data_IF_743028885532
#
_entry.id   IF_743028885532
#
_cell.length_a   1.000
_cell.length_b   1.000
_cell.length_c   1.000
_cell.angle_alpha   90.00
_cell.angle_beta   90.00
_cell.angle_gamma   90.00
#
_symmetry.space_group_name_H-M   'P 1'
#
loop_
_entity.id
_entity.type
_entity.pdbx_description
1 polymer ?
#
# COMPACT_ATOMS: atom_id res chain seq x y z
N UNK A 1 5.71 -3.36 -13.25
CA UNK A 1 5.65 -3.25 -11.90
C UNK A 1 4.16 -2.90 -11.14
N UNK A 2 3.73 -3.63 -10.14
CA UNK A 2 2.56 -2.57 -9.45
C UNK A 2 3.10 -2.92 -8.15
N UNK A 3 2.89 -1.60 -7.39
CA UNK A 3 3.07 -1.34 -6.03
C UNK A 3 1.89 -1.02 -5.48
N UNK A 4 2.20 -1.97 -4.29
CA UNK A 4 0.40 -1.90 -3.72
C UNK A 4 1.27 -0.91 -2.01
N UNK A 5 -0.04 0.16 -1.77
CA UNK A 5 0.14 0.91 -0.27
C UNK A 5 -0.42 0.37 0.60
N UNK A 6 -0.59 0.27 1.90
CA UNK A 6 -0.86 -0.24 2.26
C UNK A 6 -2.08 -0.42 2.89
N UNK A 7 -3.16 0.29 2.14
CA UNK A 7 -4.92 0.88 1.97
C UNK A 7 -5.21 -0.49 1.19
N UNK A 8 -4.44 -0.99 0.07
CA UNK A 8 -4.78 -1.90 -0.82
C UNK A 8 -4.98 -3.27 -0.37
N UNK A 9 -3.48 -3.17 0.25
CA UNK A 9 -3.13 -4.70 0.99
C UNK A 9 -3.62 -4.87 2.06
N UNK A 10 -4.52 -3.99 2.66
CA UNK A 10 -5.69 -4.44 4.09
C UNK A 10 -6.25 -5.48 3.24
N UNK A 11 -6.77 -5.15 2.52
CA UNK A 11 -7.94 -5.61 1.65
C UNK A 11 -8.12 -7.27 1.29
N UNK A 12 -6.37 -7.50 1.44
CA UNK A 12 -6.51 -9.37 0.91
C UNK A 12 -6.28 -9.48 2.73
N UNK A 13 -6.13 -9.34 3.24
CA UNK A 13 -5.92 -9.52 4.38
C UNK A 13 -7.45 -9.90 5.38
N UNK A 14 -8.00 -8.94 5.28
CA UNK A 14 -9.51 -8.27 5.75
C UNK A 14 -10.28 -8.59 4.96
N UNK A 15 -11.54 -9.32 4.55
CA UNK A 15 -12.25 -9.11 3.37
C UNK A 15 -13.04 -7.92 3.37
N UNK A 16 -13.17 -6.86 2.67
CA UNK A 16 -13.84 -5.43 2.20
C UNK A 16 -14.85 -5.58 1.10
N UNK A 17 -14.92 -4.19 1.16
CA UNK A 17 -15.80 -3.85 -0.36
C UNK A 17 -14.54 -4.20 -1.66
N UNK A 18 -13.66 -3.62 -1.80
CA UNK A 18 -12.90 -3.75 -2.24
C UNK A 18 -12.19 -5.16 -2.85
N UNK A 19 -12.16 -5.93 -1.93
CA UNK A 19 -11.52 -6.76 -1.66
C UNK A 19 -11.09 -7.94 -3.06
N UNK A 20 -12.39 -8.06 -3.43
CA UNK A 20 -12.66 -8.49 -5.03
C UNK A 20 -12.19 -8.02 -6.61
N UNK A 21 -12.08 -6.96 -6.15
CA UNK A 21 -11.24 -5.79 -7.31
C UNK A 21 -9.87 -5.62 -6.84
N UNK A 22 -9.11 -5.98 -6.19
CA UNK A 22 -7.87 -6.19 -5.79
C UNK A 22 -6.75 -7.47 -5.78
N UNK A 23 -7.98 -8.50 -5.42
CA UNK A 23 -7.50 -9.78 -5.04
C UNK A 23 -6.67 -10.07 -6.59
N UNK A 24 -7.08 -10.62 -7.76
CA UNK A 24 -6.45 -10.98 -8.86
C UNK A 24 -5.42 -10.02 -9.15
N UNK A 25 -4.92 -8.58 -9.25
CA UNK A 25 -4.07 -7.83 -9.35
C UNK A 25 -2.84 -8.31 -8.69
N UNK A 26 -2.60 -8.75 -7.23
CA UNK A 26 -1.68 -9.70 -6.71
C UNK A 26 -1.04 -10.98 -7.40
N UNK A 27 -1.50 -11.44 -8.27
CA UNK A 27 -0.89 -12.31 -9.48
C UNK A 27 0.07 -11.76 -9.95
N UNK A 28 0.25 -10.52 -10.29
CA UNK A 28 1.38 -10.01 -11.09
C UNK A 28 2.74 -9.82 -10.37
N UNK A 29 2.63 -10.31 -8.98
CA UNK A 29 3.52 -10.27 -7.69
C UNK A 29 3.29 -8.67 -6.62
N UNK A 30 3.40 -8.39 -5.74
CA UNK A 30 3.37 -7.30 -4.95
C UNK A 30 4.92 -6.27 -4.92
N UNK A 31 4.81 -5.14 -4.90
CA UNK A 31 6.00 -4.63 -4.36
C UNK A 31 4.99 -3.83 -2.99
N UNK A 32 6.33 -3.25 -2.19
CA UNK A 32 5.69 -2.41 -0.92
C UNK A 32 6.50 -1.68 0.16
N UNK A 33 6.25 -0.63 0.64
CA UNK A 33 7.35 -0.29 1.30
C UNK A 33 7.33 -0.94 2.56
N UNK A 34 8.59 -1.06 3.07
CA UNK A 34 8.74 -1.54 4.43
C UNK A 34 8.03 -1.43 5.93
N UNK A 35 7.18 -0.52 6.01
CA UNK A 35 6.38 0.16 6.64
C UNK A 35 4.88 -0.26 6.37
N UNK A 36 4.67 -0.84 5.16
CA UNK A 36 3.27 -1.33 4.86
C UNK A 36 2.45 -2.69 5.94
N UNK A 37 3.65 -3.52 6.38
CA UNK A 37 3.54 -4.56 7.27
C UNK A 37 2.73 -3.64 8.81
N UNK A 38 3.86 -2.80 8.94
CA UNK A 38 3.12 -1.88 10.33
C UNK A 38 2.26 -1.30 10.16
N UNK A 39 1.67 -0.67 9.16
CA UNK A 39 0.24 0.17 8.75
C UNK A 39 -0.55 -1.21 8.71
N UNK A 40 -0.66 -2.42 7.65
CA UNK A 40 -1.44 -3.24 8.04
C UNK A 40 -1.58 -3.77 9.27
N UNK A 41 -1.09 -4.34 9.94
CA UNK A 41 -1.11 -4.68 11.42
C UNK A 41 -2.02 -3.72 12.22
N UNK A 42 -1.27 -2.53 11.91
CA UNK A 42 -2.39 -1.23 12.65
C UNK A 42 -3.63 -1.27 12.03
N UNK A 43 -4.11 -1.48 10.89
CA UNK A 43 -5.47 -1.50 10.25
C UNK A 43 -6.38 -2.61 10.99
N UNK A 44 -5.96 -4.00 11.40
CA UNK A 44 -6.23 -4.76 11.97
C UNK A 44 -6.22 -4.78 13.02
N UNK A 45 -5.44 -4.08 14.37
CA UNK A 45 -5.99 -4.12 15.55
C UNK A 45 -6.71 -3.06 15.77
N UNK A 46 -6.97 -1.59 15.18
CA UNK A 46 -7.91 -0.93 14.94
C UNK A 46 -9.28 -1.54 15.09
N UNK A 47 -9.79 -2.24 13.58
CA UNK A 47 -10.94 -3.32 13.20
C UNK A 47 -11.13 -3.87 14.44
N UNK A 48 -10.34 -4.87 14.90
CA UNK A 48 -10.51 -5.49 16.51
C UNK A 48 -11.08 -4.51 17.34
N UNK A 49 -10.03 -3.52 17.46
CA UNK A 49 -10.91 -2.44 18.63
C UNK A 49 -12.37 -2.31 18.68
N UNK A 50 -12.42 -1.90 17.26
CA UNK A 50 -14.08 -1.51 16.95
C UNK A 50 -15.14 -2.74 17.23
N UNK A 51 -15.04 -3.92 17.14
CA UNK A 51 -15.67 -5.00 17.21
C UNK A 51 -15.96 -5.34 15.55
N UNK A 52 -15.07 -4.81 14.93
CA UNK A 52 -15.45 -4.94 13.20
C UNK A 52 -14.99 -6.47 12.57
N UNK A 53 -13.95 -6.75 13.68
CA UNK A 53 -13.50 -8.16 13.47
C UNK A 53 -13.19 -8.83 15.18
N UNK A 54 -13.67 -9.80 14.97
CA UNK A 54 -13.66 -11.31 15.98
C UNK A 54 -12.32 -11.49 16.24
N UNK A 55 -11.89 -11.80 17.11
CA UNK A 55 -10.56 -12.63 17.85
C UNK A 55 -10.00 -13.81 16.49
N UNK A 56 -10.92 -14.63 16.00
CA UNK A 56 -10.38 -15.56 15.03
C UNK A 56 -10.20 -14.59 13.94
N UNK A 57 -11.17 -13.85 13.45
CA UNK A 57 -10.66 -12.76 12.14
C UNK A 57 -9.44 -12.09 12.39
N UNK A 58 -9.24 -11.60 13.28
CA UNK A 58 -7.81 -11.11 14.02
C UNK A 58 -6.85 -11.72 13.50
N UNK A 59 -6.98 -13.27 13.92
CA UNK A 59 -5.65 -14.04 14.31
C UNK A 59 -5.54 -14.57 12.80
N UNK A 60 -6.77 -14.87 11.82
CA UNK A 60 -6.41 -15.08 10.67
C UNK A 60 -6.37 -13.60 9.66
N UNK A 61 -6.27 -12.53 10.29
CA UNK A 61 -5.78 -11.16 9.23
C UNK A 61 -4.32 -11.22 9.42
N UNK A 62 -3.98 -11.76 10.21
CA UNK A 62 -2.59 -11.36 10.68
C UNK A 62 -1.79 -12.53 10.21
N UNK A 63 -2.23 -14.01 10.11
CA UNK A 63 -1.54 -15.00 9.44
C UNK A 63 -1.49 -14.22 8.28
N UNK A 64 -2.68 -14.12 7.21
CA UNK A 64 -2.64 -13.59 6.00
C UNK A 64 -1.38 -12.86 5.63
N UNK A 65 -1.18 -11.94 6.56
CA UNK A 65 -0.16 -10.64 6.60
C UNK A 65 0.97 -11.48 6.75
N UNK A 66 1.19 -11.83 7.31
CA UNK A 66 2.58 -12.77 7.82
C UNK A 66 2.85 -13.63 6.58
N UNK A 67 1.85 -14.27 5.66
CA UNK A 67 2.53 -14.77 4.22
C UNK A 67 2.37 -13.91 3.10
N UNK A 68 1.52 -12.89 3.17
CA UNK A 68 2.14 -11.70 2.22
C UNK A 68 3.49 -11.42 2.37
N UNK A 69 3.72 -10.38 3.59
CA UNK A 69 5.16 -10.16 3.91
C UNK A 69 6.17 -11.39 3.62
N UNK A 70 5.91 -12.47 3.50
CA UNK A 70 7.10 -13.61 3.29
C UNK A 70 7.05 -13.86 1.80
N UNK A 71 6.33 -13.17 0.99
CA UNK A 71 6.52 -13.46 -0.45
C UNK A 71 6.52 -12.06 -1.32
N UNK A 72 5.89 -11.23 -0.55
CA UNK A 72 6.38 -9.11 -1.18
C UNK A 72 7.46 -9.40 -1.54
N UNK A 73 7.87 -8.38 -2.79
CA UNK A 73 9.14 -7.36 -2.76
C UNK A 73 8.93 -6.17 -2.02
N UNK A 74 10.26 -5.94 -1.06
CA UNK A 74 9.64 -5.02 0.13
C UNK A 74 11.32 -3.93 -0.42
N UNK A 75 10.51 -2.52 -0.52
CA UNK A 75 11.34 -1.33 -0.74
C UNK A 75 11.90 -1.03 0.86
N UNK A 76 13.01 -1.19 0.86
CA UNK A 76 14.08 -0.70 2.26
C UNK A 76 14.85 0.49 2.77
N UNK A 77 14.80 1.52 1.73
CA UNK A 77 16.16 2.01 1.31
C UNK A 77 15.39 3.88 1.62
N UNK A 78 15.66 3.69 3.20
CA UNK A 78 14.92 4.81 4.23
C UNK A 78 15.51 6.12 3.37
N UNK A 79 16.76 6.49 3.53
CA UNK A 79 17.30 7.29 2.79
C UNK A 79 16.54 7.74 1.58
N UNK A 80 16.47 7.12 0.43
CA UNK A 80 16.07 7.23 -0.57
C UNK A 80 14.56 7.99 -0.55
N UNK A 81 13.32 6.75 -0.12
CA UNK A 81 12.40 6.85 0.29
C UNK A 81 12.15 8.39 0.76
N UNK A 82 12.96 8.86 1.91
CA UNK A 82 13.03 9.62 2.76
C UNK A 82 12.34 11.27 2.24
N UNK A 83 13.67 11.19 1.15
CA UNK A 83 14.00 12.13 0.10
C UNK A 83 13.05 12.29 -0.77
N UNK A 84 12.34 11.55 -1.60
CA UNK A 84 11.09 11.68 -2.04
C UNK A 84 9.71 12.14 -1.55
N UNK A 85 9.69 11.36 -0.24
CA UNK A 85 8.44 12.38 0.83
C UNK A 85 8.72 13.77 0.78
N UNK A 86 9.75 14.11 1.09
CA UNK A 86 9.85 15.47 1.37
C UNK A 86 9.65 16.46 0.20
N UNK A 87 9.95 16.00 -1.13
CA UNK A 87 9.36 16.55 -2.15
C UNK A 87 7.17 16.42 -2.36
N UNK A 88 7.26 15.27 -2.15
CA UNK A 88 5.94 15.06 -2.21
C UNK A 88 4.87 15.38 -1.34
N UNK A 89 5.75 15.58 -0.08
CA UNK A 89 4.76 16.51 1.35
C UNK A 89 4.64 18.21 0.48
N UNK A 90 5.54 18.77 -0.07
CA UNK A 90 5.64 19.80 -0.83
C UNK A 90 4.63 20.06 -1.51
N UNK A 91 4.66 19.43 -2.65
CA UNK A 91 3.78 19.25 -3.45
C UNK A 91 2.26 18.58 -3.59
N UNK A 92 2.12 17.97 -3.19
CA UNK A 92 0.46 17.06 -2.54
C UNK A 92 0.08 17.26 -0.79
N UNK A 93 -1.03 17.32 -1.08
CA UNK A 93 -1.71 17.24 0.49
C UNK A 93 -1.51 16.07 1.02
N UNK A 94 -0.43 15.61 1.54
CA UNK A 94 -0.06 13.89 1.83
C UNK A 94 0.10 14.03 3.65
N UNK A 95 -0.24 13.15 3.77
CA UNK A 95 0.14 13.19 5.25
C UNK A 95 1.31 12.26 5.33
N UNK A 96 2.62 11.94 6.32
CA UNK A 96 3.59 11.28 6.19
C UNK A 96 3.24 10.34 5.61
N UNK A 97 2.73 9.29 6.31
CA UNK A 97 2.38 7.71 5.77
C UNK A 97 2.56 7.72 4.01
N UNK A 98 1.72 8.29 3.92
CA UNK A 98 1.52 8.63 2.41
C UNK A 98 2.08 8.93 1.92
N UNK A 99 3.03 9.92 1.61
CA UNK A 99 4.15 10.51 0.98
C UNK A 99 5.31 9.62 1.09
N UNK A 100 5.24 8.43 2.17
CA UNK A 100 6.08 7.36 2.59
C UNK A 100 5.96 6.41 1.31
N UNK A 101 4.77 5.88 1.53
CA UNK A 101 4.15 5.16 0.55
C UNK A 101 4.68 5.35 -1.18
N UNK A 102 4.27 6.63 -1.55
CA UNK A 102 4.12 7.52 -2.74
C UNK A 102 5.85 7.18 -3.38
N UNK A 103 6.40 7.63 -1.98
CA UNK A 103 8.17 7.84 -2.25
C UNK A 103 8.25 6.44 -2.16
N UNK A 104 8.17 5.31 -1.54
CA UNK A 104 8.86 3.45 -2.00
C UNK A 104 8.56 3.51 -3.59
N UNK A 105 7.27 4.00 -3.71
CA UNK A 105 7.10 3.48 -5.24
C UNK A 105 7.98 4.29 -6.33
N UNK A 106 8.07 5.56 -6.26
CA UNK A 106 8.79 5.83 -7.17
C UNK A 106 10.52 5.50 -6.61
N UNK A 107 10.69 5.59 -5.71
CA UNK A 107 12.05 4.31 -5.70
C UNK A 107 12.04 3.07 -6.16
N UNK A 108 10.96 2.46 -6.07
CA UNK A 108 10.75 1.17 -6.77
C UNK A 108 11.12 1.29 -8.43
N UNK A 109 10.63 2.27 -8.99
CA UNK A 109 10.44 2.76 -10.38
C UNK A 109 11.65 3.52 -11.06
N UNK A 110 12.89 3.68 -10.31
CA UNK A 110 13.82 4.79 -10.90
C UNK A 110 13.30 5.99 -11.05
N UNK A 111 12.45 6.60 -10.53
CA UNK A 111 11.55 8.13 -10.46
C UNK A 111 11.16 7.80 -11.92
N UNK A 112 10.55 7.00 -12.96
CA UNK A 112 10.24 6.85 -14.08
C UNK A 112 8.78 5.93 -13.81
N UNK A 113 7.62 6.71 -13.57
CA UNK A 113 6.26 6.16 -12.87
C UNK A 113 5.46 5.53 -14.17
N UNK A 114 5.87 5.88 -15.44
CA UNK A 114 4.95 6.23 -16.62
C UNK A 114 5.24 4.59 -16.87
N UNK A 115 3.68 3.78 -17.19
CA UNK A 115 3.96 2.13 -17.54
C UNK A 115 3.82 1.23 -16.31
N UNK A 116 4.00 1.95 -15.08
CA UNK A 116 3.56 0.88 -14.00
C UNK A 116 2.82 1.43 -12.85
N UNK A 117 2.01 0.39 -12.70
CA UNK A 117 0.53 0.34 -11.66
C UNK A 117 0.72 0.76 -10.37
N UNK A 118 0.29 1.78 -9.45
CA UNK A 118 0.13 1.83 -8.26
C UNK A 118 -1.45 1.12 -7.52
N UNK A 119 -1.56 0.52 -6.84
CA UNK A 119 -2.44 -0.33 -6.51
C UNK A 119 -2.63 0.57 -5.01
N UNK A 120 -3.83 1.05 -4.98
CA UNK A 120 -4.65 2.31 -3.78
C UNK A 120 -5.89 1.65 -3.86
N UNK A 121 -6.64 1.94 -2.44
CA UNK A 121 -8.06 2.10 -2.13
C UNK A 121 -8.02 3.50 -1.42
N UNK A 122 -7.13 4.47 -1.26
CA UNK A 122 -7.45 5.92 -0.36
C UNK A 122 -7.34 6.90 -2.02
N UNK A 123 -8.50 7.38 -2.00
CA UNK A 123 -8.67 8.44 -3.15
C UNK A 123 -7.35 9.82 -3.38
N UNK A 124 -6.89 9.95 -2.02
CA UNK A 124 -6.00 11.43 -2.07
C UNK A 124 -4.57 10.81 -2.53
N UNK A 125 -4.26 9.55 -1.83
CA UNK A 125 -2.91 9.01 -2.20
C UNK A 125 -2.97 8.44 -3.49
N UNK A 126 -3.78 7.88 -3.85
CA UNK A 126 -4.02 7.77 -5.42
C UNK A 126 -4.27 8.87 -6.50
N UNK A 127 -4.87 10.05 -6.49
CA UNK A 127 -4.96 11.00 -7.03
C UNK A 127 -3.33 11.36 -7.07
N UNK A 128 -2.73 11.55 -6.24
CA UNK A 128 -1.01 11.88 -6.15
C UNK A 128 -0.33 11.00 -7.03
N UNK A 129 -0.30 9.75 -6.64
CA UNK A 129 0.04 8.31 -7.39
C UNK A 129 0.11 8.87 -9.15
N UNK A 130 -1.34 9.07 -9.08
CA UNK A 130 -1.23 9.77 -10.91
C UNK A 130 -1.02 10.59 -11.01
N UNK A 131 -1.14 11.91 -9.99
CA UNK A 131 -0.11 13.02 -11.13
C UNK A 131 1.14 13.02 -11.06
N UNK A 132 2.00 11.85 -10.08
CA UNK A 132 3.38 11.41 -10.63
C UNK A 132 3.81 10.59 -11.26
N UNK A 133 2.95 10.24 -11.90
CA UNK A 133 2.73 9.43 -13.54
C UNK A 133 2.26 7.76 -13.70
N UNK A 134 2.26 7.26 -12.24
CA UNK A 134 1.25 5.91 -12.34
C UNK A 134 0.45 5.57 -13.08
N UNK A 135 -0.17 4.76 -13.31
CA UNK A 135 -1.51 4.21 -13.80
C UNK A 135 -2.30 3.21 -12.50
N UNK A 136 -3.11 4.42 -12.06
CA UNK A 136 -4.14 3.65 -10.89
C UNK A 136 -4.76 2.27 -10.86
N UNK A 137 -4.81 1.52 -10.11
CA UNK A 137 -5.50 0.35 -9.86
C UNK A 137 -6.20 0.10 -8.17
N UNK A 138 -7.25 -0.81 -8.29
CA UNK A 138 -8.17 -0.72 -9.88
C UNK A 138 -8.37 0.06 -10.40
N UNK A 139 -8.69 0.37 -11.84
CA UNK A 139 -9.40 1.35 -12.26
C UNK A 139 -10.74 1.64 -12.39
N UNK A 140 -10.90 2.74 -12.18
CA UNK A 140 -12.42 2.84 -11.85
C UNK A 140 -13.01 4.05 -12.72
#
# INVERSE_FOLDING_TARGET
MRYWDASALVALCVAETNTSAVRPLARAGIVTWAVSAVEIASAIERRTREGSLTDAERAAARAALGELAAAWTEIAALGSVRERAMRLVAIHALRVADAMQLGAALVAVSDRPVGHDFVCADARLGNAAAREGFRLLPGG
#
